data_IF_220194903530
#
_entry.id   IF_220194903530
#
_cell.length_a   1.000
_cell.length_b   1.000
_cell.length_c   1.000
_cell.angle_alpha   90.00
_cell.angle_beta   90.00
_cell.angle_gamma   90.00
#
_symmetry.space_group_name_H-M   'P 1'
#
loop_
_entity.id
_entity.type
_entity.pdbx_description
1 polymer ?
#
# COMPACT_ATOMS: atom_id res chain seq x y z
N UNK A 1 -59.06 -9.16 -51.22
CA UNK A 1 -57.48 -7.98 -50.83
C UNK A 1 -57.33 -7.65 -49.34
N UNK A 2 -58.71 -6.83 -48.97
CA UNK A 2 -58.09 -6.47 -47.43
C UNK A 2 -57.83 -7.19 -47.06
N UNK A 3 -58.92 -8.64 -46.42
CA UNK A 3 -58.01 -9.62 -45.31
C UNK A 3 -56.35 -9.74 -45.29
N UNK A 4 -56.04 -10.01 -47.02
CA UNK A 4 -54.73 -10.42 -46.99
C UNK A 4 -53.98 -9.40 -46.82
N UNK A 5 -54.08 -8.17 -46.82
CA UNK A 5 -53.15 -6.88 -46.46
C UNK A 5 -53.07 -7.02 -44.89
N UNK A 6 -54.53 -7.41 -43.88
CA UNK A 6 -54.59 -7.04 -42.71
C UNK A 6 -53.57 -8.44 -42.08
N UNK A 7 -53.67 -9.45 -42.90
CA UNK A 7 -52.97 -10.76 -42.23
C UNK A 7 -51.35 -10.67 -42.43
N UNK A 8 -50.68 -9.91 -43.58
CA UNK A 8 -49.49 -9.45 -43.82
C UNK A 8 -49.09 -8.18 -42.85
N UNK A 9 -49.66 -7.35 -42.26
CA UNK A 9 -49.71 -5.78 -41.11
C UNK A 9 -49.57 -7.25 -40.36
N UNK A 10 -50.22 -8.01 -39.57
CA UNK A 10 -50.16 -8.68 -38.36
C UNK A 10 -48.89 -9.62 -37.88
N UNK A 11 -48.31 -10.30 -39.53
CA UNK A 11 -47.04 -11.40 -39.21
C UNK A 11 -45.90 -10.30 -39.26
N UNK A 12 -46.38 -8.79 -40.08
CA UNK A 12 -45.17 -7.47 -39.83
C UNK A 12 -45.08 -7.50 -38.73
N UNK A 13 -45.79 -7.56 -38.06
CA UNK A 13 -45.73 -6.62 -36.38
C UNK A 13 -45.21 -7.68 -35.62
N UNK A 14 -45.75 -8.93 -35.52
CA UNK A 14 -44.96 -9.98 -35.18
C UNK A 14 -43.16 -9.74 -35.17
N UNK A 15 -43.10 -9.96 -36.52
CA UNK A 15 -41.77 -10.02 -36.85
C UNK A 15 -40.39 -8.59 -36.18
N UNK A 16 -41.09 -7.69 -36.35
CA UNK A 16 -41.00 -6.44 -35.37
C UNK A 16 -40.69 -6.88 -33.94
N UNK A 17 -42.00 -7.30 -33.49
CA UNK A 17 -41.85 -7.52 -31.73
C UNK A 17 -40.79 -8.80 -31.62
N UNK A 18 -40.72 -9.62 -32.03
CA UNK A 18 -39.84 -10.16 -32.09
C UNK A 18 -38.27 -9.99 -31.98
N UNK A 19 -38.32 -9.46 -33.23
CA UNK A 19 -36.79 -8.61 -33.48
C UNK A 19 -36.15 -7.84 -31.97
N UNK A 20 -37.23 -7.06 -31.85
CA UNK A 20 -37.20 -5.95 -30.65
C UNK A 20 -36.91 -6.69 -29.04
N UNK A 21 -37.97 -8.10 -29.15
CA UNK A 21 -37.58 -9.07 -27.82
C UNK A 21 -36.44 -9.58 -27.99
N UNK A 22 -35.44 -9.77 -29.28
CA UNK A 22 -34.48 -10.63 -29.07
C UNK A 22 -33.41 -9.23 -28.90
N UNK A 23 -33.61 -8.33 -29.52
CA UNK A 23 -32.40 -6.64 -29.13
C UNK A 23 -32.10 -6.63 -27.81
N UNK A 24 -33.85 -6.65 -27.14
CA UNK A 24 -33.43 -6.13 -25.50
C UNK A 24 -33.10 -7.29 -24.44
N UNK A 25 -33.20 -8.38 -25.16
CA UNK A 25 -32.79 -9.76 -24.62
C UNK A 25 -31.15 -9.79 -24.64
N UNK A 26 -30.60 -9.30 -25.90
CA UNK A 26 -28.96 -9.05 -25.90
C UNK A 26 -28.40 -7.91 -25.16
N UNK A 27 -29.11 -6.86 -25.25
CA UNK A 27 -28.58 -5.39 -24.33
C UNK A 27 -28.38 -6.08 -22.88
N UNK A 28 -29.73 -6.90 -22.82
CA UNK A 28 -29.79 -7.06 -21.00
C UNK A 28 -28.77 -8.08 -20.80
N UNK A 29 -28.25 -9.14 -21.88
CA UNK A 29 -26.96 -10.08 -21.67
C UNK A 29 -25.60 -9.12 -21.66
N UNK A 30 -25.48 -8.21 -22.41
CA UNK A 30 -24.64 -7.12 -22.36
C UNK A 30 -24.46 -6.44 -20.90
N UNK A 31 -25.58 -5.83 -20.66
CA UNK A 31 -25.39 -5.09 -19.29
C UNK A 31 -24.91 -6.32 -17.85
N UNK A 32 -26.05 -7.25 -18.01
CA UNK A 32 -24.84 -8.36 -16.90
C UNK A 32 -23.77 -8.79 -17.32
N UNK A 33 -22.89 -9.02 -18.07
CA UNK A 33 -21.73 -8.70 -18.61
C UNK A 33 -20.91 -7.89 -18.22
N UNK A 34 -20.89 -6.90 -18.44
CA UNK A 34 -20.68 -5.23 -18.63
C UNK A 34 -20.46 -5.19 -16.80
N UNK A 35 -21.51 -5.34 -16.22
CA UNK A 35 -21.70 -5.53 -14.87
C UNK A 35 -20.19 -6.59 -14.24
N UNK A 36 -20.38 -7.51 -14.41
CA UNK A 36 -19.50 -8.73 -13.56
C UNK A 36 -18.33 -8.11 -14.00
N UNK A 37 -17.97 -7.92 -15.35
CA UNK A 37 -16.27 -6.92 -15.31
C UNK A 37 -16.39 -5.97 -14.52
N UNK A 38 -17.29 -5.19 -14.34
CA UNK A 38 -17.17 -3.87 -13.43
C UNK A 38 -16.58 -4.44 -12.13
N UNK A 39 -17.40 -5.64 -11.58
CA UNK A 39 -17.28 -6.15 -10.18
C UNK A 39 -15.87 -6.84 -10.09
N UNK A 40 -15.64 -7.53 -11.54
CA UNK A 40 -14.18 -7.99 -11.25
C UNK A 40 -13.10 -7.61 -11.26
N UNK A 41 -13.23 -6.01 -12.26
CA UNK A 41 -12.21 -4.98 -12.12
C UNK A 41 -11.73 -4.22 -10.78
N UNK A 42 -13.23 -3.95 -9.81
CA UNK A 42 -13.21 -3.54 -8.75
C UNK A 42 -12.24 -4.20 -8.26
N UNK A 43 -12.84 -5.55 -7.56
CA UNK A 43 -12.28 -6.41 -6.85
C UNK A 43 -10.64 -6.44 -7.37
N UNK A 44 -10.47 -6.51 -8.53
CA UNK A 44 -9.34 -6.43 -8.43
C UNK A 44 -8.12 -5.50 -8.28
N UNK A 45 -8.66 -4.03 -8.48
CA UNK A 45 -8.19 -2.50 -8.23
C UNK A 45 -8.13 -3.09 -6.33
N UNK A 46 -8.98 -3.21 -5.69
CA UNK A 46 -8.95 -3.05 -4.13
C UNK A 46 -7.73 -4.33 -3.51
N UNK A 47 -7.74 -5.47 -4.15
CA UNK A 47 -6.33 -5.90 -3.75
C UNK A 47 -5.04 -5.21 -4.52
N UNK A 48 -5.12 -4.73 -5.76
CA UNK A 48 -4.02 -4.19 -5.94
C UNK A 48 -3.23 -3.43 -4.91
N UNK A 49 -4.52 -2.49 -4.60
CA UNK A 49 -4.03 -1.26 -3.73
C UNK A 49 -3.93 -1.47 -2.50
N UNK A 50 -4.50 -2.72 -1.82
CA UNK A 50 -3.64 -3.57 -0.83
C UNK A 50 -2.62 -3.78 -1.30
N UNK A 51 -2.10 -4.44 -1.69
CA UNK A 51 -0.85 -4.75 -2.15
C UNK A 51 0.30 -3.79 -2.18
N UNK A 52 0.04 -2.72 -2.65
CA UNK A 52 0.97 -1.65 -2.68
C UNK A 52 0.88 -0.97 -1.57
N UNK A 53 -0.21 -0.96 -1.13
CA UNK A 53 -0.38 -0.38 0.72
C UNK A 53 0.84 -1.60 1.66
N UNK A 54 0.89 -2.10 1.37
CA UNK A 54 1.20 -2.95 2.55
C UNK A 54 3.08 -2.90 1.79
N UNK A 55 3.17 -3.07 0.78
CA UNK A 55 4.66 -2.98 0.03
C UNK A 55 5.60 -1.88 0.45
N UNK A 56 4.48 -0.24 0.69
CA UNK A 56 4.66 1.03 0.90
C UNK A 56 5.46 0.87 2.91
N UNK A 57 4.44 0.45 3.34
CA UNK A 57 4.52 -0.10 4.69
C UNK A 57 6.14 -1.03 4.87
N UNK A 58 6.25 -2.50 4.57
CA UNK A 58 6.86 -3.31 4.58
C UNK A 58 8.46 -2.12 4.16
N UNK A 59 8.42 -1.01 3.05
CA UNK A 59 9.83 -0.20 2.86
C UNK A 59 9.87 0.31 3.91
N UNK A 60 8.84 1.49 4.37
CA UNK A 60 8.82 2.10 5.65
C UNK A 60 9.50 1.36 7.20
N UNK A 61 9.26 0.37 7.21
CA UNK A 61 9.79 -1.17 8.30
C UNK A 61 11.04 -1.17 7.67
N UNK A 62 11.50 -1.05 6.74
CA UNK A 62 12.80 -1.97 6.59
C UNK A 62 13.74 -0.55 6.47
N UNK A 63 13.30 0.78 6.33
CA UNK A 63 14.10 1.92 6.64
C UNK A 63 14.63 2.26 7.92
N UNK A 64 13.18 2.37 8.93
CA UNK A 64 13.70 1.54 10.25
C UNK A 64 14.43 0.94 10.96
N UNK A 65 14.32 -0.52 10.15
CA UNK A 65 15.16 -1.44 10.57
C UNK A 65 16.92 -1.36 10.42
N UNK A 66 17.07 -0.46 9.21
CA UNK A 66 18.38 0.16 8.53
C UNK A 66 18.47 0.70 9.77
N UNK A 67 18.03 2.13 9.96
CA UNK A 67 18.34 3.32 10.94
C UNK A 67 18.77 2.51 12.30
N UNK A 68 18.20 1.46 12.80
CA UNK A 68 18.22 1.00 14.40
C UNK A 68 19.72 -0.31 13.81
N UNK A 69 19.96 -0.80 12.92
CA UNK A 69 21.00 -1.49 12.14
C UNK A 69 22.29 -0.87 12.48
N UNK A 70 22.52 0.18 11.29
CA UNK A 70 23.77 1.08 11.25
C UNK A 70 23.80 1.71 12.55
N UNK A 71 22.91 2.43 13.58
CA UNK A 71 23.10 2.92 14.92
C UNK A 71 23.75 2.19 16.32
N UNK A 72 23.06 1.05 15.84
CA UNK A 72 23.56 0.01 17.20
C UNK A 72 24.74 -0.81 16.78
N UNK A 73 25.10 -0.94 15.17
CA UNK A 73 26.43 -1.24 15.11
C UNK A 73 25.95 -2.89 14.94
N UNK A 74 24.57 -3.22 14.44
CA UNK A 74 23.91 -4.60 14.04
C UNK A 74 24.29 -4.76 12.46
N UNK A 75 24.15 -3.66 11.85
CA UNK A 75 24.57 -3.84 10.58
C UNK A 75 25.88 -2.75 10.19
N UNK A 76 26.84 -3.39 9.79
CA UNK A 76 28.17 -2.72 9.84
C UNK A 76 28.23 -2.05 8.06
N UNK A 77 28.64 -0.59 7.69
CA UNK A 77 28.24 -0.63 6.23
C UNK A 77 28.78 -1.43 5.06
N UNK A 78 29.58 -2.71 5.26
CA UNK A 78 29.24 -3.74 4.37
C UNK A 78 27.93 -4.99 4.34
N UNK A 79 27.71 -4.88 5.28
CA UNK A 79 26.88 -5.91 5.61
C UNK A 79 25.20 -4.86 5.54
N UNK A 80 25.48 -3.76 5.67
CA UNK A 80 23.91 -2.49 5.21
C UNK A 80 23.99 -2.84 3.67
N UNK A 81 24.75 -2.72 2.99
CA UNK A 81 24.90 -2.48 1.53
C UNK A 81 24.45 -3.85 1.24
N UNK A 82 25.17 -4.90 1.74
CA UNK A 82 24.50 -6.41 1.52
C UNK A 82 23.28 -6.84 1.67
N UNK A 83 22.26 -6.22 2.60
CA UNK A 83 21.50 -6.58 3.21
C UNK A 83 20.28 -5.50 1.95
N UNK A 84 20.81 -4.26 1.76
CA UNK A 84 20.07 -3.69 0.95
C UNK A 84 19.75 -4.09 -0.39
N UNK A 85 21.17 -4.69 -0.61
CA UNK A 85 21.24 -5.23 -2.13
C UNK A 85 20.00 -6.59 -2.09
N UNK A 86 19.91 -7.01 -1.36
CA UNK A 86 19.13 -8.56 -0.96
C UNK A 86 17.95 -8.18 -1.04
N UNK A 87 17.57 -7.09 -0.12
CA UNK A 87 16.22 -6.64 -0.05
C UNK A 87 15.47 -6.05 -1.18
N UNK A 88 16.54 -5.24 -2.27
CA UNK A 88 16.59 -4.87 -3.38
C UNK A 88 15.98 -6.22 -4.28
N UNK A 89 16.37 -7.65 -4.54
CA UNK A 89 16.66 -8.28 -4.95
C UNK A 89 15.20 -9.04 -4.76
N UNK A 90 14.66 -8.71 -3.86
CA UNK A 90 12.83 -9.62 -3.14
C UNK A 90 13.23 -9.98 -2.02
N UNK A 91 14.17 -10.08 -1.08
CA UNK A 91 13.95 -10.25 0.45
C UNK A 91 13.88 -9.49 1.18
N UNK A 92 12.32 -9.54 1.45
CA UNK A 92 11.78 -8.49 2.12
C UNK A 92 12.11 -8.66 4.02
N UNK A 93 13.08 -9.63 3.93
CA UNK A 93 14.00 -9.94 5.66
C UNK A 93 14.74 -9.45 5.42
N UNK A 94 15.54 -9.17 4.51
CA UNK A 94 16.94 -9.05 4.62
C UNK A 94 17.66 -8.49 5.69
N UNK A 95 16.68 -7.01 5.67
CA UNK A 95 17.09 -6.18 7.05
C UNK A 95 16.92 -6.85 8.46
N UNK A 96 16.16 -6.99 8.83
CA UNK A 96 15.63 -7.88 10.28
C UNK A 96 16.29 -9.15 10.42
N UNK A 97 16.76 -9.91 9.61
CA UNK A 97 17.50 -11.04 9.71
C UNK A 97 18.48 -11.18 11.04
N UNK A 98 19.69 -10.36 10.32
CA UNK A 98 20.59 -9.99 11.28
C UNK A 98 20.59 -9.60 12.77
N UNK A 99 19.21 -9.17 12.85
CA UNK A 99 18.83 -9.09 14.95
C UNK A 99 17.86 -10.28 15.22
N UNK A 100 17.84 -10.97 14.11
CA UNK A 100 17.33 -12.23 15.00
C UNK A 100 17.91 -13.12 15.03
N UNK A 101 18.65 -13.43 13.83
CA UNK A 101 20.05 -14.46 13.68
C UNK A 101 21.09 -14.39 15.18
N UNK A 102 21.53 -12.75 15.23
CA UNK A 102 22.34 -12.38 16.70
C UNK A 102 21.09 -12.83 17.53
N UNK A 103 20.07 -12.58 17.58
CA UNK A 103 19.20 -12.66 19.01
C UNK A 103 19.16 -14.01 19.58
N UNK A 104 19.36 -15.12 18.86
CA UNK A 104 19.47 -16.33 18.39
C UNK A 104 20.41 -17.08 19.03
N UNK A 105 21.78 -16.53 18.55
CA UNK A 105 23.35 -17.14 18.32
C UNK A 105 24.05 -15.71 19.48
N UNK A 106 23.77 -14.96 20.40
CA UNK A 106 24.68 -14.45 21.49
C UNK A 106 23.76 -13.63 22.45
N UNK A 107 24.00 -14.22 23.69
CA UNK A 107 23.56 -14.09 25.08
C UNK A 107 23.04 -12.93 25.57
N UNK A 108 22.18 -12.58 25.78
CA UNK A 108 22.24 -11.13 26.35
C UNK A 108 22.17 -9.63 25.12
N UNK A 109 22.09 -10.08 23.82
CA UNK A 109 21.94 -9.47 22.93
C UNK A 109 20.73 -8.64 23.10
N UNK A 110 19.56 -8.95 23.01
CA UNK A 110 18.37 -7.94 23.41
C UNK A 110 18.73 -7.30 24.70
N UNK A 111 19.36 -7.42 25.35
CA UNK A 111 19.60 -6.38 26.79
C UNK A 111 20.92 -5.20 26.07
N UNK A 112 21.44 -5.67 25.42
CA UNK A 112 22.99 -5.15 24.89
C UNK A 112 22.26 -4.01 23.29
N UNK A 113 21.23 -4.44 22.90
CA UNK A 113 20.45 -3.90 21.43
C UNK A 113 19.71 -2.77 22.39
N UNK A 114 18.52 -2.97 23.51
CA UNK A 114 17.78 -2.37 24.41
C UNK A 114 18.55 -1.10 24.55
N UNK A 115 20.05 -0.97 25.29
CA UNK A 115 21.05 -0.17 26.11
C UNK A 115 21.53 0.94 24.91
N UNK A 116 21.83 0.26 23.65
CA UNK A 116 22.17 0.55 22.78
C UNK A 116 20.97 1.85 21.59
N UNK A 117 19.79 1.24 22.10
CA UNK A 117 18.86 2.23 21.00
C UNK A 117 18.14 3.28 22.35
N UNK A 118 18.33 2.86 23.16
CA UNK A 118 18.38 3.78 24.59
C UNK A 118 18.95 4.93 24.50
N UNK A 119 20.11 4.46 23.94
CA UNK A 119 21.36 5.52 23.83
C UNK A 119 21.59 6.27 23.18
N UNK A 120 20.74 6.42 22.09
CA UNK A 120 20.57 7.00 20.34
C UNK A 120 19.41 7.55 19.96
N UNK A 121 19.39 8.52 20.42
CA UNK A 121 17.55 9.37 20.30
C UNK A 121 16.93 8.90 18.58
N UNK A 122 17.80 9.19 17.68
CA UNK A 122 17.47 8.52 16.55
C UNK A 122 17.08 7.21 16.60
N UNK A 123 17.73 6.60 16.99
CA UNK A 123 17.51 4.62 17.51
C UNK A 123 16.50 4.69 17.83
N UNK A 124 16.11 5.09 19.28
CA UNK A 124 14.56 5.15 19.56
C UNK A 124 13.81 5.76 18.73
N UNK A 125 13.59 6.48 18.12
CA UNK A 125 12.42 7.01 17.27
C UNK A 125 12.11 6.47 15.90
N UNK A 126 13.22 5.35 15.61
CA UNK A 126 12.89 4.39 14.72
C UNK A 126 12.44 3.25 15.27
N UNK A 127 12.70 2.92 16.22
CA UNK A 127 12.24 1.21 17.15
C UNK A 127 10.72 1.97 17.74
N UNK A 128 10.57 2.82 18.07
CA UNK A 128 9.04 3.12 18.22
C UNK A 128 8.52 3.09 16.94
N UNK A 129 8.79 3.98 15.57
CA UNK A 129 8.00 3.88 14.92
C UNK A 129 7.74 2.86 14.15
N UNK A 130 8.87 1.99 14.30
CA UNK A 130 8.78 0.30 14.06
C UNK A 130 7.58 -0.26 14.50
N UNK A 131 7.78 -0.56 15.69
CA UNK A 131 6.61 -1.44 16.62
C UNK A 131 5.09 -0.49 16.69
N UNK A 132 5.34 0.70 16.38
CA UNK A 132 3.56 0.90 16.42
C UNK A 132 3.47 0.94 14.92
N UNK A 133 3.82 0.81 13.99
CA UNK A 133 3.60 0.71 12.45
C UNK A 133 3.59 -0.96 12.24
N UNK A 134 4.45 -1.96 12.81
CA UNK A 134 4.36 -3.23 12.76
C UNK A 134 2.32 -3.54 13.56
N UNK A 135 2.25 -2.74 15.10
CA UNK A 135 1.22 -3.19 15.62
C UNK A 135 -0.08 -3.06 14.93
N UNK A 136 0.15 -1.51 13.98
CA UNK A 136 -0.99 -1.14 13.26
C UNK A 136 -1.38 -1.92 11.68
N UNK A 137 -0.43 -3.02 11.62
CA UNK A 137 -0.30 -3.83 10.40
C UNK A 137 -1.62 -5.02 11.15
N UNK A 138 -1.15 -5.40 12.13
CA UNK A 138 -1.94 -6.73 12.56
C UNK A 138 -3.01 -6.19 13.54
N UNK A 139 -3.86 -4.86 13.60
CA UNK A 139 -4.81 -4.27 14.01
C UNK A 139 -5.86 -4.83 12.62
N UNK A 140 -7.27 -5.19 14.00
CA UNK A 140 -8.13 -6.32 13.52
C UNK A 140 -9.04 -4.93 12.67
N UNK A 141 -9.22 -5.16 11.01
CA UNK A 141 -9.55 -4.59 9.93
C UNK A 141 -9.19 -4.76 8.79
N UNK A 142 -7.67 -4.72 8.78
CA UNK A 142 -7.25 -4.45 7.11
C UNK A 142 -7.38 -6.03 6.12
N UNK A 143 -7.67 -7.44 7.21
CA UNK A 143 -7.79 -8.43 6.58
C UNK A 143 -9.20 -8.95 5.95
N UNK A 144 -9.41 -8.77 4.87
CA UNK A 144 -10.74 -8.71 3.69
C UNK A 144 -10.75 -10.12 2.86
N UNK A 145 -9.75 -10.90 2.22
CA UNK A 145 -10.01 -12.07 1.64
C UNK A 145 -9.24 -12.69 2.54
N UNK A 146 -9.33 -14.49 2.15
CA UNK A 146 -8.66 -15.34 2.31
C UNK A 146 -6.87 -15.08 2.17
N UNK A 147 -6.72 -14.70 0.60
CA UNK A 147 -5.16 -14.35 0.39
C UNK A 147 -4.77 -13.19 1.09
N UNK A 148 -5.29 -12.10 1.47
CA UNK A 148 -4.44 -11.31 2.53
C UNK A 148 -4.37 -11.84 4.04
N UNK A 149 -5.09 -12.65 4.40
CA UNK A 149 -4.76 -14.44 5.87
C UNK A 149 -3.36 -14.78 5.43
N UNK A 150 -3.12 -15.30 4.46
CA UNK A 150 -2.06 -16.24 4.38
C UNK A 150 -1.41 -15.13 4.66
N UNK A 151 -0.98 -14.03 3.59
CA UNK A 151 -0.08 -12.64 3.55
C UNK A 151 0.30 -12.63 4.98
N UNK A 152 -0.95 -11.98 5.96
CA UNK A 152 -0.60 -11.88 6.85
C UNK A 152 -0.35 -12.90 8.19
N UNK A 153 -0.78 -13.90 8.27
CA UNK A 153 -0.23 -15.00 8.92
C UNK A 153 1.33 -15.20 8.59
N UNK A 154 1.68 -15.07 7.34
CA UNK A 154 3.22 -14.88 6.92
C UNK A 154 3.84 -13.52 7.81
N UNK A 155 3.27 -12.35 8.01
CA UNK A 155 3.66 -11.43 8.73
C UNK A 155 3.83 -11.57 10.42
N UNK A 156 2.77 -12.31 10.48
CA UNK A 156 2.64 -12.84 11.70
C UNK A 156 3.39 -13.76 12.85
N UNK A 157 3.58 -14.67 12.08
CA UNK A 157 5.00 -16.03 12.18
C UNK A 157 6.47 -15.85 11.88
N UNK A 158 6.57 -14.30 10.74
CA UNK A 158 7.75 -14.16 10.40
C UNK A 158 8.84 -13.46 11.19
N UNK A 159 9.92 -12.70 10.37
CA UNK A 159 10.79 -11.98 11.30
C UNK A 159 10.52 -10.79 11.57
N UNK A 160 9.24 -10.45 10.71
CA UNK A 160 8.74 -8.72 11.91
C UNK A 160 8.15 -9.19 13.03
N UNK A 161 7.14 -10.15 13.62
CA UNK A 161 6.60 -9.99 14.81
C UNK A 161 8.12 -10.36 15.53
N UNK A 162 8.95 -11.25 15.40
CA UNK A 162 10.33 -11.40 16.10
C UNK A 162 10.92 -10.06 16.34
N UNK A 163 11.38 -9.51 15.47
CA UNK A 163 11.89 -8.37 15.79
C UNK A 163 11.14 -7.18 16.43
N UNK A 164 9.85 -7.12 15.84
CA UNK A 164 9.20 -6.09 17.12
C UNK A 164 9.03 -6.19 18.28
N UNK A 165 8.62 -7.56 19.08
CA UNK A 165 9.14 -8.14 20.27
C UNK A 165 10.50 -8.15 20.57
N UNK A 166 11.18 -7.97 20.37
CA UNK A 166 13.10 -7.32 20.27
C UNK A 166 13.20 -5.74 20.50
N UNK A 167 12.41 -5.11 19.57
CA UNK A 167 12.59 -3.74 19.25
C UNK A 167 11.23 -2.80 20.82
N UNK A 168 10.68 -3.98 21.43
CA UNK A 168 9.51 -3.13 22.34
C UNK A 168 10.19 -3.32 23.57
N UNK A 169 11.11 -1.91 23.27
CA UNK A 169 11.18 -0.99 24.67
C UNK A 169 9.96 -0.63 25.39
N UNK A 170 9.94 -1.37 26.58
CA UNK A 170 9.44 -1.08 27.63
C UNK A 170 10.25 -0.26 28.29
N UNK A 171 9.81 1.65 28.45
CA UNK A 171 9.90 2.67 29.50
C UNK A 171 9.96 2.21 30.49
N UNK A 172 10.83 1.65 31.49
CA UNK A 172 10.77 2.33 33.03
C UNK A 172 10.22 3.34 33.24
N UNK A 173 9.51 3.96 33.93
CA UNK A 173 9.16 5.47 34.42
C UNK A 173 10.43 6.37 34.51
N UNK A 174 11.37 6.80 33.12
CA UNK A 174 12.00 7.55 33.20
C UNK A 174 11.34 8.71 32.88
N UNK A 175 11.06 9.54 33.73
CA UNK A 175 10.34 11.03 33.18
C UNK A 175 11.18 11.63 32.32
N UNK A 176 10.88 11.19 31.43
CA UNK A 176 11.54 12.00 30.28
C UNK A 176 9.99 12.44 29.72
N UNK A 177 10.29 13.53 30.16
CA UNK A 177 9.45 15.00 29.79
C UNK A 177 9.06 15.23 28.39
N UNK A 178 7.42 14.50 28.37
CA UNK A 178 6.56 13.87 27.44
C UNK A 178 5.92 15.20 26.61
N UNK A 179 6.66 16.55 26.44
CA UNK A 179 6.47 17.47 26.18
C UNK A 179 7.94 17.90 25.26
N UNK A 180 8.55 17.10 24.84
CA UNK A 180 9.41 17.46 23.67
C UNK A 180 9.09 16.82 22.63
N UNK A 181 8.59 15.64 22.57
CA UNK A 181 8.41 14.65 21.04
C UNK A 181 7.32 14.65 20.51
N UNK A 182 6.04 15.50 21.59
CA UNK A 182 4.60 15.32 20.87
C UNK A 182 4.69 17.11 20.40
N UNK A 183 5.76 18.03 20.61
CA UNK A 183 5.44 19.00 20.22
C UNK A 183 5.87 19.48 19.06
N UNK A 184 7.50 18.86 18.73
CA UNK A 184 7.80 19.06 17.55
C UNK A 184 7.29 18.39 16.46
N UNK A 185 6.33 17.26 16.64
CA UNK A 185 5.96 16.61 15.25
C UNK A 185 4.36 17.55 14.86
N UNK A 186 4.19 18.07 16.22
CA UNK A 186 2.82 18.67 15.94
C UNK A 186 3.33 20.72 16.01
N UNK A 187 4.38 21.08 15.66
CA UNK A 187 4.49 22.28 15.36
C UNK A 187 5.00 22.85 14.01
N UNK A 188 5.42 21.26 13.61
CA UNK A 188 5.83 21.81 11.99
C UNK A 188 4.18 21.03 11.08
N UNK A 189 3.48 20.90 11.41
CA UNK A 189 2.16 20.71 10.77
C UNK A 189 1.51 21.73 11.14
N UNK A 190 1.42 22.88 12.42
CA UNK A 190 0.50 23.55 12.86
C UNK A 190 1.12 24.92 12.60
N UNK A 191 1.85 25.14 11.45
CA UNK A 191 2.63 26.19 10.89
C UNK A 191 2.74 26.39 9.77
N UNK A 192 1.86 26.16 8.90
CA UNK A 192 1.58 27.45 7.53
C UNK A 192 -0.07 27.16 7.46
N UNK A 193 -0.02 28.55 8.03
CA UNK A 193 -1.50 29.39 7.61
C UNK A 193 -2.99 28.67 6.71
N UNK A 194 -3.78 28.55 7.59
CA UNK A 194 -5.34 28.99 7.54
C UNK A 194 -5.26 29.84 6.06
N UNK A 195 -5.59 29.45 4.77
CA UNK A 195 -6.29 30.11 4.24
C UNK A 195 -8.32 29.52 3.81
N UNK A 196 -8.92 30.37 3.92
CA UNK A 196 -10.24 30.19 4.28
C UNK A 196 -10.78 29.27 2.55
N UNK A 197 -11.59 28.10 3.38
CA UNK A 197 -12.19 27.29 2.65
C UNK A 197 -13.49 27.40 2.07
N UNK A 198 -14.05 28.88 1.98
CA UNK A 198 -15.42 29.14 1.69
C UNK A 198 -15.69 29.84 0.48
N UNK A 199 -14.24 30.13 -0.93
CA UNK A 199 -14.91 30.69 -1.95
C UNK A 199 -14.26 29.39 -3.23
N UNK A 200 -14.05 27.89 -3.51
CA UNK A 200 -13.92 27.21 -4.40
C UNK A 200 -14.92 25.79 -4.84
N UNK A 201 -16.42 26.64 -4.85
CA UNK A 201 -17.12 25.52 -5.36
C UNK A 201 -18.26 26.13 -6.42
N UNK A 202 -17.44 27.21 -7.42
CA UNK A 202 -17.80 27.75 -8.31
C UNK A 202 -16.81 28.37 -9.21
N UNK A 203 -16.45 27.13 -10.33
CA UNK A 203 -14.82 27.75 -11.34
C UNK A 203 -15.08 26.33 -12.11
N UNK A 204 -14.89 24.88 -11.47
CA UNK A 204 -14.87 24.00 -12.28
C UNK A 204 -15.49 23.29 -13.47
N UNK A 205 -16.47 24.13 -13.66
CA UNK A 205 -17.23 24.43 -15.43
C UNK A 205 -16.48 25.21 -16.13
N UNK A 206 -16.39 24.97 -17.28
CA UNK A 206 -15.57 25.81 -18.30
C UNK A 206 -14.05 25.56 -18.89
N UNK A 207 -13.32 25.79 -20.04
CA UNK A 207 -11.80 25.62 -20.47
C UNK A 207 -11.06 24.41 -19.99
N UNK A 208 -10.51 23.43 -20.16
CA UNK A 208 -9.85 23.43 -21.90
C UNK A 208 -9.50 22.21 -21.53
N UNK A 209 -9.92 21.34 -22.72
CA UNK A 209 -9.07 21.14 -23.99
C UNK A 209 -8.07 20.45 -23.74
N UNK A 210 -7.71 19.41 -24.15
CA UNK A 210 -6.88 18.17 -24.75
C UNK A 210 -6.03 19.00 -25.55
N UNK A 211 -4.39 19.22 -25.47
CA UNK A 211 -3.45 18.99 -26.29
C UNK A 211 -2.51 17.60 -26.24
N UNK A 212 -2.87 16.78 -27.15
CA UNK A 212 -2.20 15.71 -27.71
C UNK A 212 -0.88 16.32 -28.66
N UNK A 213 0.75 16.12 -28.51
CA UNK A 213 1.48 16.23 -29.68
C UNK A 213 2.93 15.99 -29.04
N UNK A 214 2.71 14.45 -29.17
CA UNK A 214 4.26 14.21 -29.45
C UNK A 214 5.30 13.97 -28.74
N UNK A 215 6.11 13.15 -27.64
CA UNK A 215 7.18 13.32 -27.69
C UNK A 215 7.76 12.19 -28.12
N UNK A 216 8.35 12.28 -29.04
CA UNK A 216 9.66 11.85 -30.32
C UNK A 216 10.86 11.13 -29.50
N UNK A 217 10.63 9.71 -28.80
CA UNK A 217 12.03 9.41 -28.27
C UNK A 217 12.16 7.73 -29.01
N UNK A 218 12.87 7.95 -29.98
CA UNK A 218 13.97 7.03 -30.51
C UNK A 218 15.23 7.21 -31.27
N UNK A 219 16.31 7.25 -31.13
CA UNK A 219 17.17 7.54 -32.05
C UNK A 219 17.10 6.32 -33.01
N UNK A 220 17.52 6.36 -34.01
CA UNK A 220 17.72 5.69 -35.23
C UNK A 220 18.75 4.86 -35.13
N UNK A 221 19.37 3.25 -34.77
CA UNK A 221 20.20 2.61 -34.84
C UNK A 221 20.04 2.53 -36.06
N UNK A 222 21.05 2.97 -37.49
CA UNK A 222 21.92 2.34 -38.33
C UNK A 222 23.47 2.85 -38.77
N UNK A 223 24.15 1.93 -38.81
CA UNK A 223 25.34 1.68 -39.75
C UNK A 223 26.02 2.47 -40.56
N UNK A 224 26.45 3.42 -40.66
CA UNK A 224 27.79 2.98 -41.49
C UNK A 224 29.08 4.01 -41.48
#
# INVERSE_FOLDING_TARGET
MAFLTQQNEINSFREITLDLVNIMHRQFEQSEASVKIMLELSSSSRRQFVKDGLLLILNDLSSNVAIIGDRTGVLTGDSLDLAWAKYGAGDIWALMRPFIDRSSMEEGFDIQLKNAILSDRPSMVAAASFVRRADSIFADNIITTPEQKILFDLLQEGPLEKLKLLLMIELEDTEIDGDIVNNEINKEITADKLIDEEQVLEGFSSAQRVSSSQTNLFPDTAKN
#
